data_IF_803053381829
#
_entry.id   IF_803053381829
#
_cell.length_a   1.000
_cell.length_b   1.000
_cell.length_c   1.000
_cell.angle_alpha   90.00
_cell.angle_beta   90.00
_cell.angle_gamma   90.00
#
_symmetry.space_group_name_H-M   'P 1'
#
loop_
_entity.id
_entity.type
_entity.pdbx_description
1 polymer ?
#
# COMPACT_ATOMS: atom_id res chain seq x y z
N UNK A 1 6.22 -3.72 -15.80
CA UNK A 1 5.22 -3.77 -16.71
C UNK A 1 5.35 -5.24 -16.89
N UNK A 2 4.28 -6.46 -16.96
CA UNK A 2 4.54 -7.70 -18.07
C UNK A 2 4.45 -7.40 -19.54
N UNK A 3 3.47 -6.42 -19.89
CA UNK A 3 3.83 -6.72 -21.60
C UNK A 3 5.10 -6.11 -22.12
N UNK A 4 5.55 -5.25 -21.61
CA UNK A 4 7.11 -5.03 -21.74
C UNK A 4 8.13 -5.84 -21.98
N UNK A 5 8.66 -6.74 -20.51
CA UNK A 5 9.45 -7.75 -20.74
C UNK A 5 8.39 -9.04 -21.80
N UNK A 6 7.17 -9.10 -21.87
CA UNK A 6 6.80 -10.07 -23.00
C UNK A 6 7.54 -9.45 -24.22
N UNK A 7 7.24 -8.53 -24.75
CA UNK A 7 7.93 -7.60 -26.06
C UNK A 7 9.16 -7.97 -26.31
N UNK A 8 10.16 -7.90 -25.13
CA UNK A 8 11.67 -8.57 -25.27
C UNK A 8 11.72 -9.89 -25.34
N UNK A 9 11.05 -10.50 -24.85
CA UNK A 9 10.91 -12.36 -24.59
C UNK A 9 10.54 -12.75 -26.09
N UNK A 10 9.89 -11.71 -27.28
CA UNK A 10 8.72 -11.68 -28.36
C UNK A 10 9.83 -13.39 -29.32
N UNK A 11 11.25 -13.87 -29.44
CA UNK A 11 11.35 -14.39 -30.04
C UNK A 11 11.51 -15.72 -29.27
N UNK A 12 11.40 -15.74 -27.79
CA UNK A 12 11.23 -17.06 -27.51
C UNK A 12 9.58 -17.46 -27.47
N UNK A 13 8.74 -16.32 -27.65
CA UNK A 13 6.91 -16.90 -27.55
C UNK A 13 6.45 -17.28 -28.45
N UNK A 14 5.77 -18.09 -28.74
CA UNK A 14 4.97 -18.22 -29.98
C UNK A 14 3.50 -16.87 -29.83
N UNK A 15 3.08 -16.26 -28.91
CA UNK A 15 2.27 -14.58 -28.86
C UNK A 15 2.04 -15.03 -26.91
N UNK A 16 1.67 -14.09 -27.00
CA UNK A 16 1.64 -13.09 -26.10
C UNK A 16 0.46 -11.83 -25.93
N UNK A 17 -0.25 -11.81 -24.45
CA UNK A 17 -0.90 -10.37 -24.41
C UNK A 17 -1.25 -10.45 -22.94
N UNK A 18 -1.91 -9.42 -22.61
CA UNK A 18 -2.77 -8.64 -21.61
C UNK A 18 -2.91 -7.44 -21.21
N UNK A 19 -2.65 -7.19 -19.90
CA UNK A 19 -2.49 -5.87 -19.08
C UNK A 19 -0.85 -5.37 -18.57
N UNK A 20 -1.05 -4.16 -17.81
CA UNK A 20 0.35 -3.92 -17.05
C UNK A 20 0.44 -4.85 -16.26
N UNK A 21 -0.51 -5.66 -15.31
CA UNK A 21 -0.84 -5.65 -13.84
C UNK A 21 -1.02 -7.67 -14.13
N UNK A 22 -1.48 -7.82 -15.37
CA UNK A 22 -1.69 -9.20 -15.47
C UNK A 22 -1.78 -9.55 -17.06
N UNK A 23 -1.01 -10.66 -17.30
CA UNK A 23 -0.83 -10.81 -18.84
C UNK A 23 -0.46 -12.53 -18.61
N UNK A 24 -0.15 -13.36 -19.91
CA UNK A 24 -0.22 -14.84 -20.52
C UNK A 24 0.75 -14.62 -21.27
N UNK A 25 1.10 -16.24 -21.71
CA UNK A 25 2.09 -16.24 -23.53
C UNK A 25 1.78 -17.83 -23.99
N UNK A 26 2.32 -17.90 -24.71
CA UNK A 26 2.09 -19.34 -25.38
C UNK A 26 3.68 -19.57 -25.49
N UNK A 27 4.76 -20.80 -25.14
CA UNK A 27 5.74 -20.99 -25.90
C UNK A 27 5.91 -22.47 -26.06
N UNK A 28 6.89 -22.95 -26.81
CA UNK A 28 7.84 -24.26 -26.77
C UNK A 28 8.14 -24.56 -25.58
N UNK A 29 7.35 -26.29 -24.94
CA UNK A 29 7.95 -26.34 -23.58
C UNK A 29 9.20 -25.93 -23.21
N UNK A 30 10.41 -26.84 -24.74
CA UNK A 30 11.68 -26.81 -24.35
C UNK A 30 12.43 -25.74 -24.29
N UNK A 31 11.45 -24.08 -24.33
CA UNK A 31 12.56 -23.24 -24.49
C UNK A 31 12.11 -22.71 -22.89
N UNK A 32 11.37 -23.43 -22.30
CA UNK A 32 11.01 -22.86 -20.36
C UNK A 32 12.76 -22.59 -19.85
N UNK A 33 13.60 -22.77 -20.11
CA UNK A 33 14.72 -22.40 -19.29
C UNK A 33 15.48 -20.91 -19.90
N UNK A 34 15.21 -21.03 -21.01
CA UNK A 34 15.42 -19.86 -22.22
C UNK A 34 14.69 -18.34 -21.55
N UNK A 35 13.60 -18.74 -21.59
CA UNK A 35 12.57 -17.93 -21.11
C UNK A 35 12.35 -17.31 -19.39
N UNK A 36 12.90 -18.69 -18.57
CA UNK A 36 13.65 -18.05 -17.46
C UNK A 36 14.67 -17.33 -17.21
N UNK A 37 15.81 -17.27 -17.76
CA UNK A 37 16.94 -16.92 -17.63
C UNK A 37 16.42 -15.45 -18.57
N UNK A 38 15.95 -15.04 -19.29
CA UNK A 38 15.72 -13.76 -19.86
C UNK A 38 14.63 -13.12 -19.39
N UNK A 39 13.60 -13.62 -18.69
CA UNK A 39 13.10 -12.91 -17.49
C UNK A 39 13.45 -12.48 -15.96
N UNK A 40 14.25 -13.43 -15.81
CA UNK A 40 15.46 -12.91 -15.10
C UNK A 40 16.36 -11.53 -14.84
N UNK A 41 17.49 -11.79 -15.91
CA UNK A 41 17.84 -10.81 -16.84
C UNK A 41 17.24 -9.54 -16.85
N UNK A 42 15.67 -9.15 -17.59
CA UNK A 42 14.72 -8.23 -17.82
C UNK A 42 14.60 -7.76 -16.04
N UNK A 43 14.39 -8.75 -14.83
CA UNK A 43 13.60 -8.44 -13.76
C UNK A 43 15.41 -7.54 -12.99
N UNK A 44 16.31 -8.18 -12.96
CA UNK A 44 17.60 -7.49 -12.54
C UNK A 44 17.70 -6.20 -13.22
N UNK A 45 17.46 -5.76 -14.48
CA UNK A 45 17.67 -4.76 -14.73
C UNK A 45 16.58 -3.70 -14.91
N UNK A 46 15.47 -3.78 -14.51
CA UNK A 46 14.60 -3.16 -14.10
C UNK A 46 14.01 -2.86 -12.66
N UNK A 47 14.61 -3.54 -12.06
CA UNK A 47 15.13 -4.05 -10.66
C UNK A 47 14.51 -2.92 -9.99
N UNK A 48 15.14 -1.39 -9.95
CA UNK A 48 14.41 -0.69 -8.97
C UNK A 48 13.09 -0.33 -9.57
N UNK A 49 12.50 -0.46 -10.64
CA UNK A 49 11.05 0.00 -10.82
C UNK A 49 10.54 -0.83 -10.48
N UNK A 50 10.51 -2.37 -10.73
CA UNK A 50 10.02 -3.32 -9.80
C UNK A 50 10.10 -3.59 -8.85
N UNK A 51 11.24 -3.44 -7.92
CA UNK A 51 11.18 -3.55 -6.37
C UNK A 51 10.76 -1.74 -5.68
N UNK A 52 10.65 -1.03 -6.41
CA UNK A 52 9.70 0.43 -5.44
C UNK A 52 9.03 0.07 -4.19
N UNK A 53 9.80 0.18 -3.55
CA UNK A 53 9.02 0.13 -2.28
C UNK A 53 7.60 0.30 -2.14
N UNK A 54 6.50 -0.35 -1.91
CA UNK A 54 5.29 0.22 -1.63
C UNK A 54 5.22 1.45 -0.87
N UNK A 55 5.06 2.37 -1.46
CA UNK A 55 5.17 3.76 -1.24
C UNK A 55 3.32 3.85 -0.35
N UNK A 56 3.09 4.21 0.67
CA UNK A 56 2.07 4.73 0.96
C UNK A 56 1.72 6.22 1.17
N UNK A 57 0.81 6.36 0.30
CA UNK A 57 0.67 7.55 0.14
C UNK A 57 0.04 8.25 1.42
N UNK A 58 0.17 9.36 1.99
CA UNK A 58 -0.22 10.26 3.27
C UNK A 58 -0.78 11.23 2.96
N UNK A 59 -2.61 11.42 3.46
CA UNK A 59 -3.07 12.59 3.14
C UNK A 59 -2.46 13.09 3.89
N UNK A 60 -2.35 13.12 4.92
CA UNK A 60 -2.37 14.41 6.09
C UNK A 60 -1.23 13.95 6.95
N UNK A 61 -0.62 14.03 7.83
CA UNK A 61 0.25 14.17 9.03
C UNK A 61 -0.18 14.93 10.28
N UNK A 62 -0.40 14.36 11.27
CA UNK A 62 -1.48 14.68 12.54
C UNK A 62 -0.54 14.98 13.63
N UNK A 63 -0.30 16.02 14.28
CA UNK A 63 0.41 16.15 16.01
C UNK A 63 -0.53 15.90 16.59
N UNK A 64 -0.14 15.53 17.58
CA UNK A 64 -0.48 15.22 19.53
C UNK A 64 -1.77 16.47 19.59
N UNK A 65 -1.29 17.83 19.43
CA UNK A 65 -1.83 18.95 19.62
C UNK A 65 -3.71 19.06 18.59
N UNK A 66 -3.39 18.44 17.31
CA UNK A 66 -4.01 18.37 16.52
C UNK A 66 -5.53 17.16 16.54
N UNK A 67 -5.36 16.38 17.52
CA UNK A 67 -5.79 14.88 17.60
C UNK A 67 -7.31 15.24 18.04
N UNK A 68 -7.56 16.36 18.86
CA UNK A 68 -9.38 16.42 19.31
C UNK A 68 -9.57 17.52 18.04
N UNK A 69 -9.22 18.13 17.21
CA UNK A 69 -9.76 18.80 16.05
C UNK A 69 -10.18 18.05 14.95
N UNK A 70 -9.09 17.30 14.74
CA UNK A 70 -8.86 16.08 14.15
C UNK A 70 -10.17 15.31 14.24
N UNK A 71 -9.88 14.87 15.34
CA UNK A 71 -11.45 13.77 15.59
C UNK A 71 -12.81 14.50 15.20
N UNK A 72 -13.14 15.74 15.64
CA UNK A 72 -13.98 16.71 15.04
C UNK A 72 -14.39 16.61 13.90
N UNK A 73 -13.26 17.52 13.21
CA UNK A 73 -13.52 16.60 11.51
C UNK A 73 -13.68 14.97 11.36
N UNK A 74 -13.28 14.39 11.50
CA UNK A 74 -13.81 12.91 11.01
C UNK A 74 -15.18 12.63 11.77
N UNK A 75 -15.63 12.84 12.48
CA UNK A 75 -17.46 12.40 12.57
C UNK A 75 -18.01 13.31 11.78
N UNK A 76 -17.88 14.59 11.31
CA UNK A 76 -18.34 15.53 10.20
C UNK A 76 -18.12 15.45 8.85
N UNK A 77 -17.16 15.63 8.42
CA UNK A 77 -16.79 15.81 6.92
C UNK A 77 -15.97 14.88 6.23
N UNK A 78 -16.35 13.81 7.20
CA UNK A 78 -15.93 12.43 6.28
C UNK A 78 -16.51 11.95 5.07
N UNK A 79 -17.67 11.90 5.96
CA UNK A 79 -18.68 10.82 5.04
C UNK A 79 -19.04 12.29 3.67
N UNK A 80 -18.75 13.19 3.58
CA UNK A 80 -18.86 13.93 2.10
C UNK A 80 -17.95 13.64 1.96
N UNK A 81 -16.77 12.83 1.99
CA UNK A 81 -15.81 12.91 0.89
C UNK A 81 -16.35 11.08 0.10
N UNK A 82 -17.24 10.32 0.55
CA UNK A 82 -17.92 9.30 -0.01
C UNK A 82 -18.47 9.65 -1.50
N UNK A 83 -18.33 8.65 -2.09
CA UNK A 83 -18.35 7.60 -2.20
C UNK A 83 -16.45 7.20 -2.41
N UNK A 84 -16.39 6.01 -1.39
CA UNK A 84 -14.68 5.56 -1.54
C UNK A 84 -15.25 4.24 -2.57
N UNK A 85 -13.66 4.11 -3.09
CA UNK A 85 -13.65 3.16 -4.18
C UNK A 85 -12.38 3.09 -4.87
N UNK A 86 -12.00 2.47 -5.70
CA UNK A 86 -10.46 2.23 -6.93
C UNK A 86 -10.51 3.27 -7.27
N UNK A 87 -11.29 4.74 -7.57
CA UNK A 87 -10.67 5.60 -8.10
C UNK A 87 -10.74 6.86 -6.84
N UNK A 88 -11.34 6.77 -6.09
CA UNK A 88 -11.40 7.55 -4.91
C UNK A 88 -11.50 6.60 -3.18
N UNK A 89 -9.80 6.18 -3.42
CA UNK A 89 -9.56 5.06 -1.86
C UNK A 89 -10.27 6.14 -0.51
N UNK A 90 -10.16 5.48 0.42
CA UNK A 90 -10.30 6.23 1.60
C UNK A 90 -9.03 6.98 2.34
N UNK A 91 -9.06 7.80 2.86
CA UNK A 91 -7.80 8.87 3.20
C UNK A 91 -7.43 8.06 4.06
N UNK A 92 -5.77 8.42 4.09
CA UNK A 92 -4.73 7.83 4.85
C UNK A 92 -4.12 8.93 5.51
N UNK A 93 -4.15 8.99 7.27
CA UNK A 93 -3.29 9.83 8.24
C UNK A 93 -2.42 9.08 8.49
N UNK A 94 -1.24 9.98 9.07
CA UNK A 94 -0.34 9.37 9.79
C UNK A 94 -0.17 10.08 11.30
N UNK A 95 -0.15 9.66 12.18
CA UNK A 95 -0.22 10.18 13.70
C UNK A 95 1.84 9.90 13.87
N UNK A 96 2.19 10.93 14.20
CA UNK A 96 3.64 11.20 14.35
C UNK A 96 3.77 11.25 16.30
N UNK A 97 4.80 10.48 16.17
CA UNK A 97 5.30 10.51 18.01
C UNK A 97 4.37 10.40 19.31
N UNK A 98 2.98 9.75 18.61
CA UNK A 98 1.84 9.56 18.94
C UNK A 98 1.79 8.64 20.46
N UNK A 99 1.40 8.45 21.54
CA UNK A 99 1.23 7.76 22.75
C UNK A 99 0.01 6.97 22.52
N UNK A 100 -0.08 5.61 21.55
CA UNK A 100 -1.24 4.67 21.24
C UNK A 100 -2.28 4.70 22.65
N UNK A 101 -1.17 4.51 23.64
CA UNK A 101 -1.93 3.89 24.92
C UNK A 101 -2.68 4.90 25.33
N UNK A 102 -2.50 5.85 25.65
CA UNK A 102 -2.90 7.08 26.23
C UNK A 102 -4.16 7.89 25.46
N UNK A 103 -3.98 7.93 24.31
CA UNK A 103 -4.52 9.21 22.98
C UNK A 103 -5.45 8.41 22.48
N UNK A 104 -5.83 7.18 21.81
CA UNK A 104 -7.13 6.77 21.25
C UNK A 104 -6.92 4.96 21.04
N UNK A 105 -8.27 5.25 21.10
CA UNK A 105 -8.83 3.58 20.66
C UNK A 105 -9.96 2.42 21.56
N UNK A 106 -11.00 3.01 22.06
CA UNK A 106 -11.63 2.15 22.72
C UNK A 106 -12.69 1.94 21.50
N UNK A 107 -12.57 1.37 20.62
CA UNK A 107 -13.28 0.55 19.57
C UNK A 107 -12.65 -0.71 18.92
N UNK A 108 -12.86 -2.03 19.80
CA UNK A 108 -12.38 -3.02 19.33
C UNK A 108 -10.82 -3.36 18.85
N UNK A 109 -10.52 -4.41 19.94
CA UNK A 109 -9.62 -5.35 20.20
C UNK A 109 -8.67 -4.82 18.88
N UNK A 110 -7.63 -4.13 19.29
CA UNK A 110 -6.42 -3.94 18.08
C UNK A 110 -5.82 -4.75 19.08
N UNK A 111 -5.29 -5.80 18.62
CA UNK A 111 -3.97 -6.82 19.35
C UNK A 111 -2.28 -6.52 18.52
N UNK A 112 -2.39 -5.49 19.30
CA UNK A 112 -0.82 -4.52 19.06
C UNK A 112 -0.35 -4.33 19.89
N UNK A 113 0.94 -4.81 20.45
CA UNK A 113 1.79 -4.77 21.53
C UNK A 113 2.36 -3.37 21.69
N UNK A 114 1.38 -2.25 21.68
CA UNK A 114 1.60 -0.99 21.63
C UNK A 114 2.94 -0.89 23.71
N UNK A 115 3.63 -0.35 23.77
CA UNK A 115 4.36 -0.31 25.27
C UNK A 115 3.91 0.99 25.96
N UNK A 116 3.09 1.21 27.08
CA UNK A 116 2.70 2.21 27.59
C UNK A 116 3.66 3.12 27.70
N UNK A 117 3.62 4.35 27.19
CA UNK A 117 4.72 5.55 27.21
C UNK A 117 5.36 5.71 25.94
N UNK A 118 5.05 4.56 25.39
CA UNK A 118 6.17 4.67 23.86
C UNK A 118 5.69 5.37 22.82
N UNK A 119 6.13 6.66 22.06
CA UNK A 119 6.04 7.21 21.25
C UNK A 119 5.58 6.07 19.87
N UNK A 120 4.98 6.03 18.97
CA UNK A 120 4.59 5.72 17.88
C UNK A 120 4.26 6.26 17.11
N UNK A 121 5.06 6.11 15.44
CA UNK A 121 4.90 6.63 14.17
C UNK A 121 3.05 5.76 13.80
N UNK A 122 1.95 5.89 13.68
CA UNK A 122 0.56 5.34 13.75
C UNK A 122 0.06 5.71 12.04
N UNK A 123 0.14 4.38 11.09
CA UNK A 123 -0.12 5.05 10.03
C UNK A 123 -1.76 4.62 9.74
N UNK A 124 -2.83 5.13 9.82
CA UNK A 124 -4.17 4.30 9.67
C UNK A 124 -5.17 5.21 8.17
N UNK A 125 -6.03 4.26 8.40
CA UNK A 125 -7.28 4.98 7.14
C UNK A 125 -8.75 4.59 8.31
N UNK A 126 -9.78 4.98 7.67
CA UNK A 126 -11.06 5.34 7.95
C UNK A 126 -12.21 4.46 7.14
N UNK A 127 -12.75 4.04 7.88
CA UNK A 127 -14.25 3.16 7.66
C UNK A 127 -15.53 3.67 7.73
N UNK A 128 -15.99 4.49 7.11
CA UNK A 128 -16.64 5.66 7.94
C UNK A 128 -16.27 6.37 8.97
N UNK A 129 -16.51 6.69 10.25
CA UNK A 129 -15.94 7.62 11.07
C UNK A 129 -15.19 6.36 12.08
N UNK A 130 -14.97 5.17 12.13
CA UNK A 130 -14.12 4.15 12.31
C UNK A 130 -12.72 3.87 11.91
N UNK A 131 -11.71 4.18 12.73
CA UNK A 131 -10.36 4.09 12.52
C UNK A 131 -9.91 2.61 12.15
N UNK A 132 -8.62 2.75 11.67
CA UNK A 132 -8.47 1.35 11.05
C UNK A 132 -6.39 1.52 11.04
N UNK A 133 -6.31 0.83 11.72
CA UNK A 133 -4.60 0.86 11.56
C UNK A 133 -4.10 -0.18 10.15
N UNK A 134 -3.21 0.55 9.66
CA UNK A 134 -2.24 0.32 8.07
C UNK A 134 -1.02 -0.47 8.92
N UNK A 135 -0.77 0.52 9.44
CA UNK A 135 0.98 -0.05 9.65
C UNK A 135 1.03 1.03 11.04
N UNK A 136 2.45 0.68 11.61
CA UNK A 136 3.07 1.82 12.92
C UNK A 136 4.51 1.35 13.27
N UNK A 137 5.36 2.27 13.56
CA UNK A 137 6.75 2.51 13.66
C UNK A 137 7.20 3.05 14.84
N UNK A 138 7.33 1.98 15.90
CA UNK A 138 8.29 2.81 17.17
C UNK A 138 9.44 3.58 17.31
N UNK A 139 9.34 5.25 18.25
CA UNK A 139 10.09 5.98 17.91
C UNK A 139 11.09 5.36 19.25
#
# INVERSE_FOLDING_TARGET
DLMNMFKQLEPLLIQFGGHMQAAGFSANPQKKDAIVSAAKEFIAEHKDDICRAQTLDIDAILTYQNVEEFYNLLYDEIDILQPFGQQNPPPVFLFRNFDVTRNFFYAGKLKSNFEPGKLYDVVFTLNGSNPKIIDYKGV
#
